data_IF_133409525508
#
_entry.id   IF_133409525508
#
_cell.length_a   1.000
_cell.length_b   1.000
_cell.length_c   1.000
_cell.angle_alpha   90.00
_cell.angle_beta   90.00
_cell.angle_gamma   90.00
#
_symmetry.space_group_name_H-M   'P 1'
#
loop_
_entity.id
_entity.type
_entity.pdbx_description
1 polymer ?
#
# COMPACT_ATOMS: atom_id res chain seq x y z
N UNK A 1 -1.92 27.91 22.60
CA UNK A 1 -1.28 27.12 21.40
C UNK A 1 -2.40 26.16 20.85
N UNK A 2 -3.69 26.35 20.44
CA UNK A 2 -4.80 25.33 20.45
C UNK A 2 -3.67 24.50 19.59
N UNK A 3 -3.92 22.92 20.02
CA UNK A 3 -3.58 21.82 19.22
C UNK A 3 -4.60 21.35 18.49
N UNK A 4 -4.42 21.58 16.91
CA UNK A 4 -5.40 21.22 16.07
C UNK A 4 -5.30 19.87 16.01
N UNK A 5 -6.54 19.37 16.39
CA UNK A 5 -6.42 17.69 16.49
C UNK A 5 -6.91 17.59 14.98
N UNK A 6 -5.46 16.53 14.17
CA UNK A 6 -5.60 16.05 13.28
C UNK A 6 -6.80 15.18 13.01
N UNK A 7 -8.04 15.33 12.38
CA UNK A 7 -9.47 14.62 12.25
C UNK A 7 -8.88 13.56 10.87
N UNK A 8 -8.60 12.25 11.35
CA UNK A 8 -8.58 11.08 11.17
C UNK A 8 -10.13 10.93 10.07
N UNK A 9 -10.35 10.60 8.64
CA UNK A 9 -11.40 9.82 8.36
C UNK A 9 -11.16 8.64 8.33
N UNK A 10 -12.08 7.55 8.94
CA UNK A 10 -11.93 6.16 9.26
C UNK A 10 -12.89 5.41 8.07
N UNK A 11 -11.45 4.98 7.21
CA UNK A 11 -12.07 3.93 6.02
C UNK A 11 -12.78 2.52 6.68
N UNK A 12 -13.65 1.82 5.77
CA UNK A 12 -14.44 1.30 6.11
C UNK A 12 -13.89 0.08 5.94
N UNK A 13 -12.69 -0.05 5.41
CA UNK A 13 -11.56 -1.24 5.61
C UNK A 13 -11.73 -1.21 6.96
N UNK A 14 -10.82 -0.02 7.65
CA UNK A 14 -10.36 -0.07 9.03
C UNK A 14 -11.50 -0.91 10.14
N UNK A 15 -12.76 -1.22 9.43
CA UNK A 15 -14.07 -1.99 10.40
C UNK A 15 -14.15 -3.67 10.11
N UNK A 16 -12.91 -3.77 9.02
CA UNK A 16 -13.61 -5.39 9.24
C UNK A 16 -12.76 -5.57 9.83
N UNK A 17 -13.40 -7.09 10.31
CA UNK A 17 -13.04 -8.18 11.39
C UNK A 17 -11.48 -9.03 10.95
N UNK A 18 -11.47 -9.13 9.50
CA UNK A 18 -9.87 -9.58 8.73
C UNK A 18 -9.16 -8.35 8.54
N UNK A 19 -9.04 -7.20 9.33
CA UNK A 19 -7.92 -6.45 9.25
C UNK A 19 -6.94 -6.45 10.33
N UNK A 20 -5.59 -7.27 9.76
CA UNK A 20 -4.54 -7.64 10.33
C UNK A 20 -3.47 -6.18 10.62
N UNK A 21 -3.55 -5.31 10.05
CA UNK A 21 -2.75 -4.34 9.63
C UNK A 21 -3.63 -2.99 9.88
N UNK A 22 -3.54 -1.65 10.20
CA UNK A 22 -4.02 -0.48 10.06
C UNK A 22 -3.04 0.75 10.03
N UNK A 23 -3.24 1.49 8.77
CA UNK A 23 -2.14 2.50 8.14
C UNK A 23 -3.26 3.62 8.41
N UNK A 24 -2.45 4.86 7.94
CA UNK A 24 -3.16 6.39 7.52
C UNK A 24 -2.57 6.46 6.04
N UNK A 25 -3.56 6.16 4.88
CA UNK A 25 -3.61 6.87 3.64
C UNK A 25 -2.84 8.29 3.93
N UNK A 26 -2.02 8.34 3.08
CA UNK A 26 -1.40 9.51 2.46
C UNK A 26 -2.07 10.49 1.76
N UNK A 27 -1.94 12.14 2.10
CA UNK A 27 -2.73 13.02 1.53
C UNK A 27 -2.40 12.84 -0.43
N UNK A 28 -3.10 12.84 -1.09
CA UNK A 28 -2.99 13.01 -2.45
C UNK A 28 -3.11 11.51 -2.86
N UNK A 29 -3.10 10.60 -2.25
CA UNK A 29 -3.77 9.23 -2.97
C UNK A 29 -5.01 8.59 -3.26
N UNK A 30 -5.18 8.08 -3.79
CA UNK A 30 -6.28 7.35 -4.22
C UNK A 30 -5.97 5.92 -3.93
N UNK A 31 -7.23 5.24 -3.14
CA UNK A 31 -7.40 3.96 -3.19
C UNK A 31 -7.68 3.23 -4.61
N UNK A 32 -6.81 2.00 -4.78
CA UNK A 32 -7.64 1.38 -5.77
C UNK A 32 -7.93 -0.04 -4.83
N UNK A 33 -9.54 -0.12 -5.53
CA UNK A 33 -10.63 -0.81 -4.86
C UNK A 33 -9.61 -2.67 -4.96
N UNK A 34 -9.09 -2.73 -4.48
CA UNK A 34 -8.21 -3.78 -4.45
C UNK A 34 -8.58 -4.76 -4.43
N UNK A 35 -9.61 -5.15 -3.37
CA UNK A 35 -10.26 -5.96 -3.09
C UNK A 35 -11.29 -6.45 -3.44
N UNK A 36 -12.00 -5.26 -4.33
CA UNK A 36 -12.88 -5.70 -4.97
C UNK A 36 -12.44 -6.43 -6.08
N UNK A 37 -11.54 -5.86 -6.98
CA UNK A 37 -11.07 -6.19 -8.10
C UNK A 37 -10.69 -8.12 -8.12
N UNK A 38 -10.19 -8.07 -6.85
CA UNK A 38 -9.84 -9.74 -6.52
C UNK A 38 -10.94 -10.55 -6.25
N UNK A 39 -11.96 -10.19 -5.41
CA UNK A 39 -13.32 -10.96 -4.86
C UNK A 39 -14.49 -11.18 -6.33
N UNK A 40 -14.06 -10.37 -7.23
CA UNK A 40 -14.72 -10.47 -8.70
C UNK A 40 -16.55 -9.84 -7.96
N UNK A 41 -16.55 -8.24 -9.03
CA UNK A 41 -17.59 -8.02 -8.54
C UNK A 41 -18.96 -8.57 -9.16
N UNK A 42 -20.23 -9.22 -8.30
CA UNK A 42 -21.13 -9.72 -9.41
C UNK A 42 -21.66 -8.95 -10.41
N UNK A 43 -21.30 -7.39 -10.71
CA UNK A 43 -21.85 -6.88 -11.85
C UNK A 43 -20.55 -5.81 -12.31
N UNK A 44 -20.96 -5.20 -13.57
CA UNK A 44 -20.00 -4.26 -14.21
C UNK A 44 -20.10 -3.43 -13.75
N UNK A 45 -21.51 -3.13 -13.18
CA UNK A 45 -22.33 -1.93 -12.52
C UNK A 45 -21.28 -1.41 -10.94
N UNK A 46 -21.07 -2.60 -9.97
CA UNK A 46 -20.23 -2.50 -8.76
C UNK A 46 -18.90 -2.58 -9.02
N UNK A 47 -18.26 -3.02 -9.99
CA UNK A 47 -17.35 -2.55 -10.57
C UNK A 47 -16.72 -1.27 -10.57
N UNK A 48 -17.94 -0.60 -11.51
CA UNK A 48 -17.61 0.72 -11.67
C UNK A 48 -18.21 1.71 -11.19
N UNK A 49 -18.71 1.22 -9.71
CA UNK A 49 -19.17 2.31 -8.33
C UNK A 49 -17.89 2.42 -7.99
N UNK A 50 -17.26 0.80 -7.51
CA UNK A 50 -16.06 1.08 -6.58
C UNK A 50 -14.67 2.02 -7.85
N UNK A 51 -14.93 1.54 -8.86
CA UNK A 51 -13.59 2.65 -9.49
C UNK A 51 -14.22 4.15 -9.62
N UNK A 52 -15.72 4.59 -9.32
CA UNK A 52 -16.10 6.15 -9.76
C UNK A 52 -15.34 7.24 -9.16
N UNK A 53 -14.53 6.79 -7.43
CA UNK A 53 -13.66 7.59 -6.68
C UNK A 53 -12.01 8.63 -8.02
N UNK A 54 -11.88 7.06 -8.70
CA UNK A 54 -10.71 6.70 -9.31
C UNK A 54 -10.90 7.75 -10.80
N UNK A 55 -11.75 7.16 -11.55
CA UNK A 55 -12.21 7.92 -12.85
C UNK A 55 -13.02 9.16 -12.61
N UNK A 56 -13.33 9.65 -11.54
CA UNK A 56 -13.65 11.00 -11.21
C UNK A 56 -12.44 12.35 -11.14
N UNK A 57 -11.52 11.55 -10.72
CA UNK A 57 -10.32 12.37 -10.62
C UNK A 57 -9.15 12.36 -12.07
N UNK A 58 -9.29 11.56 -13.13
CA UNK A 58 -9.19 11.52 -14.39
C UNK A 58 -9.27 12.19 -15.41
N UNK A 59 -8.74 12.77 -16.12
CA UNK A 59 -9.27 13.32 -17.55
C UNK A 59 -10.09 12.62 -18.24
N UNK A 60 -10.59 12.96 -19.25
CA UNK A 60 -11.30 11.83 -20.20
C UNK A 60 -10.42 11.32 -20.77
N UNK A 61 -9.57 11.44 -21.59
CA UNK A 61 -8.51 10.55 -22.18
C UNK A 61 -7.46 9.87 -21.28
N UNK A 62 -7.49 10.35 -20.10
CA UNK A 62 -6.97 9.21 -19.00
C UNK A 62 -8.17 8.22 -18.65
N UNK A 63 -9.31 8.64 -18.85
CA UNK A 63 -10.25 7.58 -17.62
C UNK A 63 -10.83 6.50 -19.19
N UNK A 64 -10.40 6.68 -20.41
CA UNK A 64 -10.21 5.90 -21.70
C UNK A 64 -9.46 4.84 -21.56
N UNK A 65 -8.04 5.23 -21.32
CA UNK A 65 -6.93 4.53 -21.30
C UNK A 65 -6.49 3.69 -20.05
N UNK A 66 -7.39 3.83 -18.64
CA UNK A 66 -8.01 3.55 -17.95
C UNK A 66 -8.91 2.05 -17.89
N UNK A 67 -9.50 2.33 -18.20
CA UNK A 67 -10.86 1.71 -18.97
C UNK A 67 -10.31 0.38 -20.10
N UNK A 68 -9.14 0.94 -20.80
CA UNK A 68 -8.73 -0.03 -21.53
C UNK A 68 -7.45 -1.14 -21.27
N UNK A 69 -7.13 -0.44 -20.18
CA UNK A 69 -5.76 -1.45 -19.30
C UNK A 69 -6.09 -2.01 -17.91
N UNK A 70 -7.90 -1.68 -17.85
CA UNK A 70 -8.64 -2.40 -16.80
C UNK A 70 -8.76 -4.30 -16.76
N UNK A 71 -8.80 -4.05 -18.40
CA UNK A 71 -8.61 -5.85 -18.46
C UNK A 71 -7.25 -6.29 -17.80
N UNK A 72 -6.46 -5.75 -18.41
CA UNK A 72 -4.88 -6.61 -17.70
C UNK A 72 -4.66 -5.94 -16.28
N UNK A 73 -5.37 -4.98 -15.38
CA UNK A 73 -5.18 -4.92 -13.84
C UNK A 73 -5.62 -6.04 -13.69
N UNK A 74 -7.15 -6.99 -13.69
CA UNK A 74 -7.20 -7.85 -13.38
C UNK A 74 -5.87 -9.24 -13.20
N UNK A 75 -5.37 -9.26 -14.03
CA UNK A 75 -3.93 -9.97 -14.47
C UNK A 75 -3.11 -9.99 -13.05
N UNK A 76 -2.75 -7.99 -13.01
CA UNK A 76 -1.91 -7.47 -12.64
C UNK A 76 -2.14 -7.35 -10.58
N UNK A 77 -3.39 -7.26 -10.63
CA UNK A 77 -3.89 -7.24 -9.27
C UNK A 77 -4.40 -9.04 -8.79
N UNK A 78 -4.11 -9.98 -9.52
CA UNK A 78 -3.54 -11.35 -9.01
C UNK A 78 -2.23 -11.64 -8.65
N UNK A 79 -1.56 -10.77 -9.48
CA UNK A 79 0.36 -11.33 -9.75
C UNK A 79 0.43 -10.26 -8.44
N UNK A 80 -0.12 -9.09 -8.27
CA UNK A 80 0.21 -8.38 -6.57
C UNK A 80 -0.54 -8.92 -5.58
N UNK A 81 -1.50 -9.50 -5.36
CA UNK A 81 -2.12 -10.20 -4.59
C UNK A 81 -1.20 -11.92 -3.96
N UNK A 82 -1.00 -12.29 -5.34
CA UNK A 82 0.56 -13.39 -5.17
C UNK A 82 1.95 -12.68 -4.27
N UNK A 83 2.05 -11.47 -4.56
CA UNK A 83 3.12 -10.79 -3.85
C UNK A 83 3.35 -10.84 -2.67
N UNK A 84 1.97 -11.25 -1.81
CA UNK A 84 1.49 -10.22 -0.47
C UNK A 84 0.82 -9.23 -0.53
N UNK A 85 0.45 -8.22 -1.64
CA UNK A 85 0.01 -7.08 -1.32
C UNK A 85 -1.83 -6.77 -1.18
N UNK A 86 -1.73 -6.06 0.10
CA UNK A 86 -2.91 -5.98 0.73
C UNK A 86 -3.55 -4.41 0.22
N UNK A 87 -2.60 -3.54 0.02
CA UNK A 87 -3.23 -2.80 -0.10
C UNK A 87 -2.41 -1.71 -1.58
N UNK A 88 -3.03 -1.24 -2.31
CA UNK A 88 -2.51 -0.70 -3.38
C UNK A 88 -3.49 1.01 -3.62
N UNK A 89 -2.71 1.98 -3.87
CA UNK A 89 -3.22 2.96 -3.99
C UNK A 89 -2.31 4.03 -5.26
N UNK A 90 -3.14 5.29 -6.02
CA UNK A 90 -2.15 5.86 -6.87
C UNK A 90 -2.26 6.96 -6.31
N UNK A 91 -0.72 7.82 -6.62
CA UNK A 91 -0.80 9.23 -6.17
C UNK A 91 -0.49 9.87 -7.51
N UNK A 92 -1.38 11.06 -7.42
CA UNK A 92 -1.05 12.26 -8.57
C UNK A 92 -0.43 13.32 -8.26
N UNK A 93 1.04 13.62 -8.76
CA UNK A 93 1.20 14.68 -8.46
C UNK A 93 1.17 15.76 -9.62
N UNK A 94 1.45 17.01 -9.18
CA UNK A 94 1.63 18.20 -10.67
C UNK A 94 3.32 18.31 -10.48
N UNK A 95 4.36 18.09 -11.71
CA UNK A 95 5.15 18.54 -12.36
C UNK A 95 5.16 20.18 -12.37
N UNK A 96 6.95 20.26 -11.91
CA UNK A 96 6.84 22.03 -12.44
C UNK A 96 6.48 22.46 -13.57
N UNK A 97 6.71 21.24 -14.64
CA UNK A 97 5.49 22.37 -16.02
C UNK A 97 4.12 21.83 -15.86
N UNK A 98 3.23 21.49 -15.10
CA UNK A 98 2.00 21.29 -14.58
C UNK A 98 1.96 20.06 -15.25
N UNK A 99 2.63 19.10 -15.65
CA UNK A 99 2.29 17.65 -16.26
C UNK A 99 1.83 17.13 -14.85
N UNK A 100 1.18 15.66 -15.44
CA UNK A 100 0.41 14.80 -14.17
C UNK A 100 1.71 13.49 -13.82
N UNK A 101 2.25 13.70 -12.69
CA UNK A 101 3.37 12.60 -12.69
C UNK A 101 2.41 11.42 -11.36
N UNK A 102 2.33 10.29 -11.78
CA UNK A 102 1.88 9.14 -10.94
C UNK A 102 2.75 8.54 -10.53
N UNK A 103 2.51 8.02 -9.35
CA UNK A 103 3.21 7.21 -8.01
C UNK A 103 2.16 6.00 -7.85
N UNK A 104 2.71 4.55 -7.53
CA UNK A 104 1.75 3.79 -6.83
C UNK A 104 2.41 3.49 -5.50
N UNK A 105 1.61 3.18 -4.82
CA UNK A 105 1.67 3.22 -3.37
C UNK A 105 1.52 1.99 -3.46
N UNK A 106 1.95 0.64 -2.50
CA UNK A 106 1.73 -0.84 -2.04
C UNK A 106 2.15 -0.62 -0.80
N UNK A 107 0.98 -1.81 0.02
CA UNK A 107 1.19 -2.20 1.08
C UNK A 107 1.16 -3.33 0.69
N UNK A 108 2.31 -4.78 1.43
CA UNK A 108 2.60 -5.70 1.37
C UNK A 108 2.22 -6.70 2.59
N UNK A 109 1.98 -7.53 3.11
CA UNK A 109 1.99 -8.67 3.84
C UNK A 109 3.18 -9.89 3.85
N UNK A 110 4.13 -10.22 3.74
CA UNK A 110 5.24 -11.11 3.37
C UNK A 110 5.31 -12.08 4.63
N UNK A 111 5.68 -13.22 4.21
CA UNK A 111 5.53 -14.56 5.18
C UNK A 111 7.41 -14.64 5.10
N UNK A 112 7.79 -14.77 6.63
CA UNK A 112 9.09 -14.60 6.72
C UNK A 112 9.38 -15.97 7.59
N UNK A 113 10.84 -16.56 7.35
CA UNK A 113 11.18 -17.71 8.43
C UNK A 113 11.46 -16.78 9.96
N UNK A 114 11.16 -17.39 10.27
CA UNK A 114 11.40 -16.60 11.84
C UNK A 114 12.77 -16.11 12.34
N UNK A 115 12.53 -14.56 12.14
CA UNK A 115 14.26 -13.93 12.06
C UNK A 115 14.16 -12.89 13.40
N UNK A 116 14.84 -12.52 13.93
CA UNK A 116 14.86 -11.52 14.90
C UNK A 116 14.51 -10.23 14.17
N UNK A 117 13.57 -9.03 14.60
CA UNK A 117 13.17 -8.29 13.98
C UNK A 117 14.54 -7.44 13.30
N UNK A 118 15.21 -6.68 13.88
CA UNK A 118 16.61 -6.03 13.11
C UNK A 118 16.99 -6.71 12.40
N UNK A 119 17.22 -8.21 12.28
CA UNK A 119 17.72 -8.87 11.26
C UNK A 119 16.92 -9.08 10.30
N UNK A 120 15.95 -9.55 10.25
CA UNK A 120 14.96 -9.19 8.99
C UNK A 120 14.68 -8.29 8.14
N UNK A 121 14.74 -6.93 8.61
CA UNK A 121 14.40 -5.88 8.34
C UNK A 121 15.63 -5.25 6.99
N UNK A 122 17.04 -5.62 8.19
CA UNK A 122 17.99 -5.55 7.18
C UNK A 122 18.60 -6.69 6.28
N UNK A 123 17.96 -7.85 6.17
CA UNK A 123 18.21 -8.84 5.14
C UNK A 123 17.49 -8.03 4.03
N UNK A 124 15.77 -8.14 4.60
CA UNK A 124 14.64 -7.64 3.24
C UNK A 124 15.23 -6.25 2.32
N UNK A 125 16.00 -5.29 3.12
CA UNK A 125 16.97 -4.26 2.42
C UNK A 125 17.92 -4.82 2.07
N UNK A 126 18.61 -5.05 2.31
CA UNK A 126 20.12 -5.74 1.53
C UNK A 126 19.67 -6.63 0.74
N UNK A 127 18.56 -7.73 0.11
CA UNK A 127 18.75 -8.14 -0.63
C UNK A 127 18.19 -8.29 -2.11
N UNK A 128 18.28 -6.35 -1.86
CA UNK A 128 17.71 -5.74 -3.57
C UNK A 128 19.60 -5.16 -3.81
N UNK A 129 19.88 -5.47 -5.28
CA UNK A 129 20.77 -5.68 -5.99
C UNK A 129 21.02 -3.88 -6.10
N UNK A 130 20.04 -3.18 -6.26
CA UNK A 130 20.25 -1.74 -6.82
C UNK A 130 20.17 -1.01 -5.59
N UNK A 131 19.66 -1.15 -4.51
CA UNK A 131 19.95 -0.64 -3.07
C UNK A 131 20.91 0.64 -2.75
N UNK A 132 20.08 2.12 -2.82
CA UNK A 132 20.97 2.85 -2.18
C UNK A 132 21.19 2.90 -0.72
N UNK A 133 21.74 3.92 0.24
CA UNK A 133 22.65 3.30 1.78
C UNK A 133 21.28 3.39 2.21
N UNK A 134 21.01 1.79 2.82
CA UNK A 134 20.31 1.56 4.15
C UNK A 134 20.48 2.27 5.12
N UNK A 135 18.98 3.04 5.71
CA UNK A 135 19.12 3.61 6.67
C UNK A 135 17.89 2.56 7.72
N UNK A 136 18.76 1.80 8.90
CA UNK A 136 17.74 1.23 10.14
C UNK A 136 17.48 2.35 10.80
N UNK A 137 16.12 2.40 11.43
CA UNK A 137 15.63 3.42 11.94
C UNK A 137 14.38 2.34 13.53
N UNK A 138 14.45 3.27 14.66
CA UNK A 138 13.04 2.11 15.07
C UNK A 138 12.45 3.16 15.61
N UNK A 139 10.61 3.12 15.02
CA UNK A 139 10.03 3.35 15.21
C UNK A 139 8.82 2.82 16.34
N UNK A 140 7.55 3.38 16.80
CA UNK A 140 7.25 2.99 17.72
C UNK A 140 6.56 1.63 17.54
N UNK A 141 6.27 1.18 16.60
CA UNK A 141 6.48 -0.65 16.50
C UNK A 141 7.73 -1.52 16.03
N UNK A 142 8.89 -1.20 16.37
CA UNK A 142 10.04 -1.78 15.92
C UNK A 142 10.73 -1.25 15.07
N UNK A 143 11.99 -1.91 14.85
CA UNK A 143 12.83 -1.26 13.83
C UNK A 143 12.27 -1.76 12.40
N UNK A 144 12.90 -0.48 11.39
CA UNK A 144 11.75 -0.05 9.94
C UNK A 144 13.35 -0.06 9.64
N UNK A 145 13.58 -0.76 8.44
CA UNK A 145 14.79 -0.29 6.87
C UNK A 145 14.20 0.35 5.93
N UNK A 146 14.80 1.22 5.40
CA UNK A 146 14.38 1.75 4.50
C UNK A 146 15.31 2.03 3.34
N UNK A 147 14.98 1.42 2.16
CA UNK A 147 15.62 1.56 0.95
C UNK A 147 15.12 2.09 -0.25
N UNK A 148 16.01 2.29 -1.37
CA UNK A 148 15.39 3.10 -2.42
C UNK A 148 16.27 2.30 -3.85
N UNK A 149 15.89 2.45 -4.48
CA UNK A 149 16.09 1.65 -5.77
C UNK A 149 15.82 2.64 -7.07
N UNK A 150 16.61 2.11 -8.27
CA UNK A 150 16.46 2.58 -10.00
C UNK A 150 15.77 1.29 -10.18
N UNK A 151 15.17 0.53 -10.86
CA UNK A 151 14.78 -0.22 -11.46
C UNK A 151 14.79 0.13 -13.25
N UNK A 152 15.83 -0.51 -14.47
CA UNK A 152 14.97 -0.25 -15.63
C UNK A 152 14.50 -1.07 -16.21
N UNK A 153 13.39 -0.83 -16.94
CA UNK A 153 12.26 -1.71 -17.67
C UNK A 153 13.25 -2.12 -18.54
N UNK A 154 12.55 -3.24 -19.38
CA UNK A 154 13.50 -4.03 -20.07
C UNK A 154 12.92 -3.43 -21.66
N UNK A 155 13.75 -3.02 -22.39
CA UNK A 155 13.18 -2.25 -23.70
C UNK A 155 12.25 -3.63 -24.38
N UNK A 156 11.17 -2.95 -24.36
CA UNK A 156 9.68 -3.85 -24.97
C UNK A 156 10.12 -3.47 -26.74
N UNK A 157 10.30 -4.72 -27.74
CA UNK A 157 10.08 -4.38 -28.76
C UNK A 157 8.92 -3.98 -29.57
N UNK A 158 8.23 -4.00 -29.17
CA UNK A 158 6.32 -3.74 -29.48
C UNK A 158 6.57 -1.83 -29.11
N UNK A 159 6.29 -1.63 -30.30
CA UNK A 159 6.38 0.49 -30.08
C UNK A 159 5.62 1.28 -29.29
N UNK A 160 4.72 0.47 -28.57
CA UNK A 160 4.23 1.48 -27.15
C UNK A 160 4.45 1.15 -25.60
N UNK A 161 5.15 0.19 -25.61
CA UNK A 161 5.82 0.18 -24.37
C UNK A 161 7.37 0.94 -23.88
N UNK A 162 7.04 1.64 -22.35
CA UNK A 162 8.06 2.98 -21.74
C UNK A 162 9.27 2.24 -21.57
N UNK A 163 9.86 2.30 -22.07
CA UNK A 163 11.37 2.44 -22.17
C UNK A 163 11.52 3.56 -20.99
N UNK A 164 12.36 3.41 -19.83
CA UNK A 164 12.57 4.09 -18.72
C UNK A 164 12.89 3.42 -17.12
N UNK A 165 13.25 4.52 -16.55
CA UNK A 165 13.72 3.70 -15.03
C UNK A 165 12.81 4.43 -14.14
N UNK A 166 12.10 3.36 -13.18
CA UNK A 166 11.31 3.09 -12.62
C UNK A 166 12.09 3.48 -11.17
N UNK A 167 11.75 4.54 -10.20
CA UNK A 167 12.68 5.08 -9.27
C UNK A 167 10.95 3.91 -8.02
N UNK A 168 12.05 3.61 -7.12
CA UNK A 168 11.15 2.83 -6.03
C UNK A 168 11.89 3.63 -4.34
N UNK A 169 10.98 3.88 -3.55
CA UNK A 169 11.50 3.90 -2.47
C UNK A 169 10.34 2.96 -1.35
N UNK A 170 10.93 1.84 -0.19
CA UNK A 170 10.82 1.18 0.56
C UNK A 170 10.69 1.39 1.43
N UNK A 171 10.12 0.77 2.74
CA UNK A 171 10.07 0.53 3.92
C UNK A 171 10.13 -1.09 4.27
N UNK A 172 10.87 -1.70 4.94
CA UNK A 172 10.84 -2.97 5.64
C UNK A 172 10.41 -2.62 7.32
N UNK A 173 9.24 -3.07 7.42
CA UNK A 173 8.80 -3.14 9.21
C UNK A 173 8.57 -5.31 9.41
N UNK A 174 9.47 -5.61 10.08
CA UNK A 174 8.81 -6.62 11.25
C UNK A 174 7.61 -6.66 11.83
N UNK A 175 6.85 -7.92 11.17
CA UNK A 175 5.92 -8.02 12.39
C UNK A 175 5.85 -8.22 13.59
N UNK A 176 5.47 -8.40 14.58
CA UNK A 176 5.84 -8.59 16.14
C UNK A 176 5.87 -10.00 16.42
N UNK A 177 4.97 -10.65 15.19
CA UNK A 177 5.03 -12.53 15.55
C UNK A 177 6.64 -13.07 14.90
N UNK A 178 7.20 -12.04 14.22
CA UNK A 178 8.56 -12.72 13.73
C UNK A 178 8.54 -13.43 12.51
N UNK A 179 7.27 -13.78 11.74
CA UNK A 179 7.39 -14.70 10.90
C UNK A 179 6.46 -13.97 9.88
N UNK A 180 6.51 -12.41 10.06
CA UNK A 180 5.80 -11.68 8.89
C UNK A 180 6.61 -10.30 8.77
N UNK A 181 6.33 -9.67 7.64
CA UNK A 181 6.81 -8.32 7.34
C UNK A 181 5.65 -7.60 6.55
N UNK A 182 5.74 -6.22 6.93
CA UNK A 182 5.25 -5.02 6.11
C UNK A 182 5.92 -4.39 5.42
N UNK A 183 5.74 -4.80 4.42
CA UNK A 183 6.61 -4.38 3.25
C UNK A 183 5.69 -2.84 2.15
N UNK A 184 5.96 -1.76 2.42
CA UNK A 184 5.26 -0.30 1.59
C UNK A 184 6.21 0.19 0.98
N UNK A 185 5.83 0.17 -0.06
CA UNK A 185 6.76 0.89 -1.15
C UNK A 185 6.01 2.18 -2.09
N UNK A 186 6.70 3.16 -2.74
CA UNK A 186 5.97 3.98 -3.67
C UNK A 186 7.04 3.76 -4.99
N UNK A 187 6.14 3.38 -6.18
CA UNK A 187 6.96 3.15 -7.49
C UNK A 187 6.51 4.81 -8.20
N UNK A 188 7.86 5.13 -8.84
CA UNK A 188 6.98 6.02 -10.04
C UNK A 188 8.23 6.14 -10.84
N UNK A 189 7.60 6.66 -12.18
CA UNK A 189 8.68 6.97 -13.43
C UNK A 189 9.54 8.34 -13.50
N UNK A 190 9.04 9.28 -12.10
CA UNK A 190 8.96 10.54 -11.97
C UNK A 190 10.24 10.70 -10.73
N UNK A 191 11.40 9.91 -10.99
CA UNK A 191 12.40 9.82 -10.07
C UNK A 191 12.92 11.49 -9.45
N UNK A 192 12.90 12.32 -9.85
CA UNK A 192 13.35 13.69 -9.80
C UNK A 192 12.61 13.83 -7.99
N UNK A 193 11.43 13.57 -8.03
CA UNK A 193 10.39 14.24 -6.34
C UNK A 193 11.05 12.85 -5.38
N UNK A 194 12.16 12.06 -5.57
CA UNK A 194 12.64 10.70 -4.79
C UNK A 194 12.41 11.91 -2.95
N UNK A 195 12.84 12.70 -2.76
CA UNK A 195 12.80 12.99 -1.59
C UNK A 195 11.27 13.32 -0.97
N UNK A 196 10.50 13.59 -1.87
CA UNK A 196 8.96 13.80 -1.83
C UNK A 196 8.41 11.76 -1.81
N UNK A 197 8.83 11.00 -2.21
CA UNK A 197 8.81 9.75 -2.39
C UNK A 197 9.01 9.14 -0.68
N UNK A 198 9.95 9.13 -0.38
CA UNK A 198 11.03 8.96 1.19
C UNK A 198 10.03 9.20 2.31
N UNK A 199 9.92 10.84 2.22
CA UNK A 199 8.59 11.78 2.79
C UNK A 199 7.31 10.35 3.22
N UNK A 200 6.44 10.04 2.23
CA UNK A 200 5.13 9.68 2.06
C UNK A 200 5.45 8.34 2.36
N UNK A 201 6.53 7.11 2.15
CA UNK A 201 6.84 5.93 2.70
C UNK A 201 7.18 5.91 4.07
N UNK A 202 8.07 6.81 4.76
CA UNK A 202 8.25 7.11 6.03
C UNK A 202 6.92 7.55 6.63
N UNK A 203 6.47 9.08 6.46
CA UNK A 203 4.89 8.86 7.03
C UNK A 203 3.60 7.66 6.94
N UNK A 204 3.83 6.68 6.17
CA UNK A 204 3.07 5.91 6.11
C UNK A 204 3.50 4.89 7.43
N UNK A 205 4.82 4.71 7.04
CA UNK A 205 5.65 3.49 8.15
C UNK A 205 5.22 4.06 9.08
N UNK A 206 5.38 5.12 9.75
CA UNK A 206 5.03 5.97 11.34
C UNK A 206 3.72 5.39 11.77
N UNK A 207 2.79 5.48 10.88
CA UNK A 207 1.41 4.88 10.96
C UNK A 207 0.78 3.73 11.29
N UNK A 208 1.64 2.63 10.60
CA UNK A 208 1.41 1.31 10.93
C UNK A 208 1.01 0.63 12.27
N UNK A 209 0.33 -0.03 12.32
CA UNK A 209 -0.45 -0.68 13.83
C UNK A 209 -0.94 -1.47 13.20
N UNK A 210 0.19 -2.69 14.08
CA UNK A 210 -0.54 -4.58 14.12
C UNK A 210 -1.48 -4.75 15.00
N UNK A 211 -1.84 -3.52 15.87
CA UNK A 211 -3.15 -3.82 17.19
C UNK A 211 -4.05 -2.62 16.45
N UNK A 212 -5.14 -3.20 16.59
CA UNK A 212 -6.80 -2.29 16.11
C UNK A 212 -6.47 -0.45 16.82
N UNK A 213 -6.30 0.19 16.03
CA UNK A 213 -5.82 2.10 16.67
C UNK A 213 -7.07 2.44 16.81
N UNK A 214 -8.14 1.91 16.52
CA UNK A 214 -9.55 2.62 16.65
C UNK A 214 -10.15 2.75 18.35
N UNK A 215 -10.57 3.72 18.17
CA UNK A 215 -11.24 4.01 20.12
C UNK A 215 -12.34 2.73 20.12
N UNK A 216 -12.40 2.70 21.66
CA UNK A 216 -13.23 1.62 22.07
C UNK A 216 -14.95 1.63 21.84
N UNK A 217 -15.12 2.70 21.11
CA UNK A 217 -16.61 3.13 21.19
C UNK A 217 -16.77 2.58 19.11
N UNK A 218 -15.59 2.81 18.65
CA UNK A 218 -15.65 2.64 17.22
C UNK A 218 -15.35 1.11 17.33
N UNK A 219 -14.49 0.13 18.00
CA UNK A 219 -14.36 -1.12 17.76
C UNK A 219 -15.92 -1.65 18.59
N UNK A 220 -16.73 -1.29 19.59
CA UNK A 220 -17.66 -1.77 19.57
C UNK A 220 -18.73 -2.09 18.26
N UNK A 221 -18.98 -1.16 17.40
CA UNK A 221 -19.44 -1.70 16.24
C UNK A 221 -18.96 -2.13 14.68
N UNK A 222 -17.46 -2.96 15.55
CA UNK A 222 -16.62 -4.13 14.75
C UNK A 222 -17.54 -5.21 15.13
N UNK A 223 -17.84 -5.79 13.65
CA UNK A 223 -18.62 -7.37 13.93
C UNK A 223 -17.34 -8.24 14.79
N UNK A 224 -17.94 -8.90 16.12
CA UNK A 224 -17.16 -10.16 16.46
C UNK A 224 -16.67 -11.14 15.06
N UNK A 225 -15.19 -12.01 15.37
CA UNK A 225 -15.17 -12.68 14.04
C UNK A 225 -15.83 -14.27 14.79
N UNK A 226 -16.40 -14.35 13.93
CA UNK A 226 -17.74 -15.91 14.14
C UNK A 226 -17.00 -16.86 14.65
N UNK A 227 -15.45 -16.99 14.80
CA UNK A 227 -14.37 -17.70 15.27
C UNK A 227 -14.58 -17.64 16.73
N UNK A 228 -14.76 -16.69 17.44
CA UNK A 228 -14.70 -15.90 18.75
C UNK A 228 -16.22 -16.17 19.50
N UNK A 229 -17.66 -16.25 18.58
CA UNK A 229 -18.74 -16.42 19.03
C UNK A 229 -19.01 -18.37 19.24
N UNK A 230 -18.17 -18.84 18.50
CA UNK A 230 -18.24 -20.30 18.59
C UNK A 230 -17.40 -20.67 19.57
N UNK A 231 -16.12 -20.03 19.73
CA UNK A 231 -14.79 -20.05 21.05
C UNK A 231 -15.94 -19.52 22.39
N UNK A 232 -16.53 -18.77 22.87
CA UNK A 232 -17.57 -18.14 24.05
C UNK A 232 -18.26 -19.72 24.21
N UNK A 233 -18.84 -19.75 23.29
CA UNK A 233 -20.13 -20.89 22.91
C UNK A 233 -19.64 -22.58 23.71
N UNK A 234 -18.46 -22.47 22.97
CA UNK A 234 -18.07 -23.55 24.34
C UNK A 234 -17.32 -23.48 25.27
N UNK A 235 -17.23 -22.45 25.71
CA UNK A 235 -16.76 -21.99 27.31
C UNK A 235 -18.24 -21.56 28.59
N UNK A 236 -18.85 -21.57 27.76
CA UNK A 236 -20.16 -20.74 28.28
C UNK A 236 -20.41 -19.55 28.88
#
# INVERSE_FOLDING_TARGET
>A
MDDEKTHFVIDQSALRTEADIWYAQPPGYLDVPFASILEKPESEAELTDALLPLMAAMSPEGRRRFLEALQETETLAVRLSREGVIACALGMHEDDDGSLLHSVLTIARVETPWTPAELAVRHAATARSSATPLRVERLAHGPVAFAESEIELPESSAADTMSGTVYQAVAYLAAPDRSSMVVVSVSTTAAQGAEGYRSIVRSVAETISFDNPLPGEVKADIPEPSNAAEARSVFG
#
